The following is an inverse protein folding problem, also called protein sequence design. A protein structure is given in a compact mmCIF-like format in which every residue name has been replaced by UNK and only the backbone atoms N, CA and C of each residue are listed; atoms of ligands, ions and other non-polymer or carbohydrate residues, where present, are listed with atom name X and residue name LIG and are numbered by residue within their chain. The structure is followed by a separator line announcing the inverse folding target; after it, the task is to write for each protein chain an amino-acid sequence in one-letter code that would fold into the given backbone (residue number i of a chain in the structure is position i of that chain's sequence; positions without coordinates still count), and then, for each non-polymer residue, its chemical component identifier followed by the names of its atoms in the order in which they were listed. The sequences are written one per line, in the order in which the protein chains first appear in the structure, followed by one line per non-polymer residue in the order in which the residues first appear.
data_IF_447623065193
#
_entry.id   IF_447623065193
#
_cell.length_a   1.000
_cell.length_b   1.000
_cell.length_c   1.000
_cell.angle_alpha   90.00
_cell.angle_beta   90.00
_cell.angle_gamma   90.00
#
_symmetry.space_group_name_H-M   'P 1'
#
loop_
_entity.id
_entity.type
_entity.pdbx_description
1 polymer ?
#
# COMPACT_ATOMS: atom_id res chain seq x y z
N UNK A 1 28.53 39.23 -59.63
CA UNK A 1 27.95 38.24 -59.23
C UNK A 1 28.80 37.39 -58.20
N UNK A 2 30.07 37.90 -57.95
CA UNK A 2 30.87 37.55 -56.27
C UNK A 2 29.90 37.87 -55.26
N UNK A 3 30.03 39.53 -55.19
CA UNK A 3 28.54 39.72 -54.19
C UNK A 3 28.02 39.16 -53.56
N UNK A 4 27.20 39.22 -54.74
CA UNK A 4 25.67 38.03 -54.48
C UNK A 4 25.90 37.09 -54.13
N UNK A 5 26.62 36.15 -54.48
CA UNK A 5 26.76 35.01 -53.92
C UNK A 5 27.35 35.07 -51.69
N UNK A 6 28.48 36.26 -51.72
CA UNK A 6 28.76 36.06 -50.72
C UNK A 6 27.28 36.49 -49.80
N UNK A 7 26.88 37.64 -49.65
CA UNK A 7 25.77 37.45 -49.52
C UNK A 7 24.68 36.55 -49.07
N UNK A 8 24.47 35.97 -50.03
CA UNK A 8 23.71 34.78 -49.92
C UNK A 8 24.18 33.75 -48.88
N UNK A 9 25.57 33.57 -48.89
CA UNK A 9 26.21 32.59 -47.87
C UNK A 9 26.25 32.88 -46.10
N UNK A 10 26.26 34.37 -46.37
CA UNK A 10 26.81 34.51 -45.33
C UNK A 10 25.21 34.81 -44.25
N UNK A 11 23.64 34.78 -45.06
CA UNK A 11 22.40 35.07 -44.28
C UNK A 11 22.45 33.32 -44.60
N UNK A 12 22.73 32.31 -45.01
CA UNK A 12 22.35 31.01 -44.87
C UNK A 12 22.95 30.47 -43.62
N UNK A 13 24.10 31.00 -43.50
CA UNK A 13 25.06 30.82 -42.56
C UNK A 13 24.46 31.14 -41.22
N UNK A 14 24.13 32.50 -40.73
CA UNK A 14 23.04 32.89 -40.21
C UNK A 14 22.46 32.30 -39.11
N UNK A 15 21.61 31.83 -40.57
CA UNK A 15 20.13 31.46 -40.14
C UNK A 15 20.28 29.86 -40.24
N UNK A 16 21.30 29.12 -39.91
CA UNK A 16 21.82 28.16 -39.76
C UNK A 16 22.57 28.51 -38.12
N UNK A 17 23.04 29.02 -37.99
CA UNK A 17 23.45 29.70 -36.19
C UNK A 17 22.40 29.55 -35.60
N UNK A 18 21.47 30.44 -36.12
CA UNK A 18 20.18 30.84 -35.22
C UNK A 18 19.38 29.53 -34.71
N UNK A 19 19.35 28.78 -36.36
CA UNK A 19 18.60 27.48 -35.87
C UNK A 19 19.29 26.68 -35.02
N UNK A 20 20.55 26.28 -35.24
CA UNK A 20 20.56 25.20 -34.12
C UNK A 20 20.83 25.88 -32.94
N UNK A 21 21.40 27.20 -32.49
CA UNK A 21 21.12 27.54 -30.74
C UNK A 21 20.14 27.18 -30.43
N UNK A 22 18.31 28.24 -31.26
CA UNK A 22 17.28 28.07 -30.39
C UNK A 22 17.23 26.46 -30.31
N UNK A 23 17.05 25.50 -31.65
CA UNK A 23 16.85 24.14 -31.01
C UNK A 23 17.78 23.85 -29.90
N UNK A 24 18.75 24.14 -29.32
CA UNK A 24 19.72 23.74 -28.83
C UNK A 24 19.15 24.25 -26.98
N UNK A 25 19.00 25.32 -27.43
CA UNK A 25 18.14 26.06 -26.17
C UNK A 25 16.74 25.89 -25.75
N UNK A 26 15.68 25.28 -27.04
CA UNK A 26 14.68 24.59 -26.72
C UNK A 26 14.48 23.21 -26.04
N UNK A 27 15.58 22.62 -26.60
CA UNK A 27 15.47 21.18 -26.22
C UNK A 27 16.67 21.24 -24.99
N UNK A 28 16.87 21.87 -23.98
CA UNK A 28 17.78 22.14 -22.80
C UNK A 28 16.84 22.65 -21.96
N UNK A 29 16.11 23.36 -22.40
CA UNK A 29 14.67 23.85 -21.68
C UNK A 29 14.07 22.82 -21.39
N UNK A 30 12.89 21.63 -22.25
CA UNK A 30 12.37 21.21 -22.80
C UNK A 30 12.88 19.67 -21.59
N UNK A 31 13.35 19.47 -21.68
CA UNK A 31 14.77 18.42 -20.70
C UNK A 31 14.81 19.06 -19.54
N UNK A 32 15.25 19.92 -19.05
CA UNK A 32 14.94 20.09 -17.57
C UNK A 32 13.50 20.61 -17.08
N UNK A 33 12.54 20.69 -17.79
CA UNK A 33 11.08 20.95 -17.51
C UNK A 33 10.16 19.76 -17.36
N UNK A 34 10.91 18.59 -18.63
CA UNK A 34 10.10 16.83 -18.35
C UNK A 34 11.01 16.59 -16.66
N UNK A 35 12.39 16.59 -16.72
CA UNK A 35 13.00 15.89 -15.30
C UNK A 35 12.56 16.56 -13.74
N UNK A 36 12.05 18.04 -14.27
CA UNK A 36 11.64 18.98 -13.07
C UNK A 36 9.86 18.40 -12.81
N UNK A 37 9.21 18.07 -13.86
CA UNK A 37 7.99 17.76 -13.38
C UNK A 37 7.17 16.03 -13.31
N UNK A 38 8.64 15.42 -13.92
CA UNK A 38 8.82 14.38 -13.41
C UNK A 38 9.04 13.93 -11.72
N UNK A 39 10.16 14.61 -11.73
CA UNK A 39 10.87 14.52 -9.74
C UNK A 39 9.64 14.94 -9.47
N UNK A 40 8.80 16.25 -9.58
CA UNK A 40 7.64 16.54 -8.78
C UNK A 40 6.42 15.50 -8.86
N UNK A 41 6.19 15.08 -9.77
CA UNK A 41 5.08 14.03 -9.84
C UNK A 41 5.33 12.71 -8.90
N UNK A 42 6.76 12.40 -8.93
CA UNK A 42 7.48 11.28 -7.82
C UNK A 42 7.18 11.78 -7.01
N UNK A 43 7.60 13.02 -6.48
CA UNK A 43 7.08 13.34 -4.67
C UNK A 43 5.58 13.20 -4.53
N UNK A 44 5.26 13.93 -5.12
CA UNK A 44 3.46 13.87 -5.06
C UNK A 44 2.94 12.16 -4.81
N UNK A 45 3.67 11.41 -5.92
CA UNK A 45 2.82 10.04 -5.86
C UNK A 45 3.31 9.76 -4.48
N UNK A 46 4.55 9.96 -3.95
CA UNK A 46 5.39 9.47 -2.40
C UNK A 46 4.21 9.73 -1.59
N UNK A 47 4.11 11.43 -1.13
CA UNK A 47 3.87 12.15 -0.07
C UNK A 47 2.24 11.28 -0.66
N UNK A 48 1.31 10.77 -1.44
CA UNK A 48 0.25 10.44 -1.52
C UNK A 48 -0.07 8.77 -0.72
N UNK A 49 0.99 8.13 -1.12
CA UNK A 49 1.66 6.92 -0.67
C UNK A 49 1.29 6.75 0.95
N UNK A 50 2.32 7.75 1.26
CA UNK A 50 2.56 7.72 2.66
C UNK A 50 1.03 8.40 3.38
N UNK A 51 0.70 9.41 3.01
CA UNK A 51 -0.58 9.47 3.45
C UNK A 51 -1.37 8.16 3.63
N UNK A 52 -1.90 7.73 2.45
CA UNK A 52 -2.50 6.60 2.41
C UNK A 52 -2.24 5.69 4.06
N UNK A 53 -0.79 5.06 3.69
CA UNK A 53 -0.48 4.10 4.76
C UNK A 53 -0.89 5.13 6.18
N UNK A 54 -0.75 6.18 6.13
CA UNK A 54 -1.25 6.57 7.77
C UNK A 54 -2.42 6.36 7.92
N UNK A 55 -3.12 6.98 7.18
CA UNK A 55 -4.48 6.82 7.05
C UNK A 55 -4.96 5.16 7.39
N UNK A 56 -4.22 4.48 7.13
CA UNK A 56 -4.60 3.20 7.34
C UNK A 56 -4.21 2.47 8.57
N UNK A 57 -2.93 2.46 8.69
CA UNK A 57 -2.80 2.37 10.47
C UNK A 57 -3.68 3.44 11.89
N UNK A 58 -3.46 4.41 11.46
CA UNK A 58 -4.41 5.25 12.24
C UNK A 58 -5.95 4.13 12.39
N UNK A 59 -6.27 4.29 11.58
CA UNK A 59 -7.90 3.19 11.60
C UNK A 59 -7.44 1.88 12.15
N UNK A 60 -6.60 1.06 11.73
CA UNK A 60 -6.03 0.32 12.38
C UNK A 60 -6.01 0.38 13.65
N UNK A 61 -5.50 1.47 14.41
CA UNK A 61 -5.34 1.95 15.85
C UNK A 61 -6.40 2.16 16.47
N UNK A 62 -7.31 2.75 16.07
CA UNK A 62 -8.70 3.47 15.96
C UNK A 62 -9.24 1.89 16.51
N UNK A 63 -9.36 0.99 15.27
CA UNK A 63 -9.84 -0.39 15.66
C UNK A 63 -9.49 -1.08 16.50
N UNK A 64 -8.20 -1.35 16.78
CA UNK A 64 -7.69 -1.88 18.22
C UNK A 64 -8.24 -0.98 19.66
N UNK A 65 -8.42 0.17 19.86
CA UNK A 65 -9.09 0.63 20.70
C UNK A 65 -10.62 0.81 21.19
N UNK A 66 -11.22 -0.19 20.30
CA UNK A 66 -12.87 -0.45 20.52
C UNK A 66 -12.74 -1.93 21.48
N UNK A 67 -13.20 -1.96 22.84
CA UNK A 67 -13.31 -2.00 23.50
C UNK A 67 -14.17 -3.60 23.28
N UNK A 68 -14.82 -3.43 22.70
CA UNK A 68 -16.14 -4.37 21.79
C UNK A 68 -15.18 -5.27 20.33
N UNK A 69 -14.06 -4.85 19.94
CA UNK A 69 -13.65 -5.38 19.03
C UNK A 69 -12.39 -6.11 19.89
N UNK A 70 -11.82 -5.71 20.41
CA UNK A 70 -10.56 -6.64 21.47
C UNK A 70 -11.44 -7.67 22.56
N UNK A 71 -12.58 -7.46 22.96
CA UNK A 71 -13.09 -8.19 23.28
C UNK A 71 -13.34 -9.50 22.73
N UNK A 72 -13.71 -8.97 21.66
CA UNK A 72 -14.66 -10.07 20.90
C UNK A 72 -12.88 -11.33 20.14
N UNK A 73 -11.84 -10.49 20.45
CA UNK A 73 -10.88 -11.37 19.62
C UNK A 73 -9.78 -11.88 21.34
N UNK A 74 -10.40 -11.55 22.22
CA UNK A 74 -9.72 -12.21 23.79
C UNK A 74 -10.78 -13.44 24.00
N UNK A 75 -12.05 -13.09 23.71
CA UNK A 75 -13.15 -14.14 24.79
C UNK A 75 -13.64 -15.17 23.74
N UNK A 76 -12.33 -15.45 22.30
CA UNK A 76 -12.79 -16.34 21.30
C UNK A 76 -12.14 -17.61 22.11
N UNK A 77 -12.72 -18.70 22.73
CA UNK A 77 -12.41 -19.49 23.63
C UNK A 77 -11.57 -19.94 23.95
N UNK A 78 -10.53 -21.58 24.31
CA UNK A 78 -9.38 -21.79 25.10
C UNK A 78 -9.28 -23.05 23.91
N UNK A 79 -9.90 -23.36 22.89
CA UNK A 79 -9.64 -24.32 22.16
C UNK A 79 -9.31 -23.75 20.88
N UNK A 80 -7.69 -23.98 20.38
CA UNK A 80 -7.26 -24.05 19.12
C UNK A 80 -7.55 -24.43 17.73
N UNK A 81 -8.14 -23.85 16.73
CA UNK A 81 -8.55 -23.97 15.39
C UNK A 81 -10.18 -24.22 15.31
N UNK A 82 -10.71 -23.45 16.71
CA UNK A 82 -12.67 -23.44 16.80
C UNK A 82 -12.64 -21.68 15.83
N UNK A 83 -13.61 -21.98 15.02
CA UNK A 83 -14.12 -20.55 14.56
C UNK A 83 -14.78 -19.50 15.22
N UNK A 84 -14.69 -18.56 15.53
CA UNK A 84 -15.12 -17.24 16.23
C UNK A 84 -16.90 -17.70 16.09
N UNK A 85 -17.19 -17.96 17.61
CA UNK A 85 -19.07 -17.87 17.52
C UNK A 85 -19.59 -16.59 16.77
N UNK A 86 -21.10 -17.02 16.49
CA UNK A 86 -21.77 -16.06 15.64
C UNK A 86 -21.66 -14.52 16.32
N UNK A 87 -21.97 -14.57 17.12
CA UNK A 87 -21.86 -12.98 18.31
C UNK A 87 -20.63 -12.43 18.32
N UNK A 88 -19.15 -12.91 18.24
CA UNK A 88 -18.32 -12.29 18.32
C UNK A 88 -18.10 -12.50 16.27
N UNK A 89 -17.90 -12.92 15.69
CA UNK A 89 -17.62 -12.62 14.44
C UNK A 89 -18.75 -11.33 13.91
N UNK A 90 -20.19 -11.41 14.05
CA UNK A 90 -20.88 -9.94 13.86
C UNK A 90 -19.97 -8.70 14.31
N UNK A 91 -19.43 -8.69 15.70
CA UNK A 91 -18.92 -7.64 16.46
C UNK A 91 -17.46 -7.53 15.78
N UNK A 92 -17.23 -8.36 15.40
CA UNK A 92 -15.83 -8.13 14.60
C UNK A 92 -16.29 -7.47 13.05
N UNK A 93 -17.44 -8.05 12.36
CA UNK A 93 -17.38 -7.87 11.00
C UNK A 93 -17.57 -6.36 10.70
N UNK A 94 -18.98 -5.60 12.26
CA UNK A 94 -19.18 -4.39 11.91
C UNK A 94 -17.90 -3.23 12.21
N UNK A 95 -16.91 -4.10 13.44
CA UNK A 95 -15.99 -3.01 13.42
C UNK A 95 -15.02 -2.97 12.16
N UNK A 96 -14.94 -3.96 11.53
CA UNK A 96 -13.90 -3.98 9.75
C UNK A 96 -14.85 -3.13 9.09
N UNK A 97 -15.97 -3.42 8.90
CA UNK A 97 -16.71 -2.62 8.02
C UNK A 97 -16.61 -1.11 8.03
N UNK A 98 -16.32 -0.56 9.49
CA UNK A 98 -16.57 0.78 9.63
C UNK A 98 -14.88 1.36 9.29
N UNK A 99 -13.81 0.40 9.59
CA UNK A 99 -12.44 0.59 8.53
C UNK A 99 -12.48 0.39 7.10
N UNK A 100 -12.85 -0.64 6.60
CA UNK A 100 -12.87 -0.96 5.02
C UNK A 100 -14.01 0.42 5.15
N UNK A 101 -15.02 1.10 4.80
CA UNK A 101 -15.68 2.10 4.78
C UNK A 101 -14.91 3.32 4.48
N UNK A 102 -13.89 3.30 5.48
CA UNK A 102 -13.30 4.71 5.94
C UNK A 102 -12.19 4.82 5.15
N UNK A 103 -11.31 3.68 4.90
CA UNK A 103 -9.83 3.18 4.22
C UNK A 103 -10.43 2.69 3.17
N UNK A 104 -10.69 3.14 1.51
CA UNK A 104 -11.28 2.61 0.16
C UNK A 104 -10.04 1.56 0.05
N UNK A 105 -8.84 2.19 0.23
CA UNK A 105 -7.97 0.84 -0.44
C UNK A 105 -7.31 -0.27 0.71
N UNK A 106 -8.17 -0.33 1.71
CA UNK A 106 -8.10 -1.27 2.67
C UNK A 106 -8.71 -2.19 1.49
N UNK A 107 -8.11 -3.67 1.28
CA UNK A 107 -8.85 -4.85 0.28
C UNK A 107 -9.48 -6.03 1.41
N UNK A 108 -8.25 -5.88 2.18
CA UNK A 108 -8.45 -6.98 3.15
C UNK A 108 -8.09 -6.89 4.37
N UNK A 109 -8.94 -7.67 5.71
CA UNK A 109 -8.78 -7.09 7.24
C UNK A 109 -8.69 -8.54 7.87
N UNK A 110 -7.29 -9.04 8.55
CA UNK A 110 -7.36 -9.98 9.30
C UNK A 110 -7.48 -10.32 10.87
N UNK A 111 -8.13 -10.87 10.95
CA UNK A 111 -8.27 -10.77 13.08
C UNK A 111 -7.62 -11.92 12.93
N UNK A 112 -6.74 -12.40 14.04
CA UNK A 112 -5.93 -13.48 14.35
C UNK A 112 -6.26 -13.14 16.29
N UNK A 113 -6.95 -14.36 17.03
CA UNK A 113 -6.67 -14.27 18.56
C UNK A 113 -5.45 -15.36 18.63
N UNK A 114 -4.75 -14.90 19.68
CA UNK A 114 -3.69 -15.47 20.44
C UNK A 114 -4.11 -17.26 20.64
N UNK A 115 -5.56 -17.78 20.25
CA UNK A 115 -5.60 -19.25 20.14
C UNK A 115 -5.35 -19.18 18.61
N UNK A 116 -5.22 -18.82 17.72
CA UNK A 116 -5.51 -19.05 16.38
C UNK A 116 -6.70 -19.06 15.81
N UNK A 117 -7.74 -18.38 15.66
CA UNK A 117 -9.13 -18.50 15.36
C UNK A 117 -8.71 -17.22 14.42
N UNK A 118 -9.03 -17.29 13.31
CA UNK A 118 -8.71 -16.09 12.03
C UNK A 118 -10.41 -15.77 12.01
N UNK A 119 -10.22 -14.58 11.52
CA UNK A 119 -11.48 -13.57 10.99
C UNK A 119 -10.99 -13.54 9.78
N UNK A 120 -11.87 -13.27 8.89
CA UNK A 120 -10.92 -12.35 7.22
C UNK A 120 -12.47 -11.70 6.94
N UNK A 121 -12.09 -10.50 6.91
CA UNK A 121 -13.19 -9.48 5.88
C UNK A 121 -12.32 -9.28 4.54
N UNK A 122 -12.92 -9.61 3.43
CA UNK A 122 -12.28 -9.51 2.49
C UNK A 122 -13.26 -8.26 1.37
N UNK A 123 -12.88 -8.06 0.90
CA UNK A 123 -13.77 -7.17 -0.53
C UNK A 123 -13.99 -8.06 -2.17
N UNK A 124 -13.04 -9.30 -2.01
CA UNK A 124 -12.91 -10.09 -2.79
C UNK A 124 -13.98 -11.66 -2.45
N UNK A 125 -14.60 -12.25 -3.40
CA UNK A 125 -15.41 -13.11 -3.50
C UNK A 125 -14.92 -14.40 -2.65
N UNK A 126 -13.52 -14.49 -3.30
CA UNK A 126 -13.05 -16.15 -3.20
C UNK A 126 -12.41 -16.00 -2.14
N UNK A 127 -13.11 -16.37 -0.91
CA UNK A 127 -11.95 -16.49 0.40
C UNK A 127 -11.57 -18.23 0.56
N UNK A 128 -11.41 -19.30 -0.71
CA UNK A 128 -11.34 -20.56 -0.41
C UNK A 128 -9.76 -20.67 -0.26
N UNK A 129 -8.20 -19.70 -0.82
CA UNK A 129 -7.21 -19.43 -0.57
C UNK A 129 -6.78 -19.49 0.64
N UNK A 130 -7.67 -19.02 1.86
CA UNK A 130 -7.35 -18.73 3.13
C UNK A 130 -7.66 -20.08 4.08
N UNK A 131 -8.41 -21.35 3.58
CA UNK A 131 -8.99 -22.59 4.22
C UNK A 131 -7.90 -23.31 4.91
N UNK A 132 -6.75 -22.91 4.47
CA UNK A 132 -5.78 -23.89 5.47
C UNK A 132 -5.26 -22.97 6.29
N UNK A 133 -5.47 -21.55 6.73
CA UNK A 133 -5.10 -21.41 7.87
C UNK A 133 -6.11 -21.56 9.12
N UNK A 134 -7.52 -21.62 8.73
CA UNK A 134 -8.11 -21.89 9.59
C UNK A 134 -8.13 -23.47 10.84
N UNK A 135 -6.80 -24.36 10.30
CA UNK A 135 -7.34 -25.46 10.94
C UNK A 135 -6.14 -25.55 12.04
N UNK A 136 -6.34 -25.56 13.35
CA UNK A 136 -5.16 -26.19 14.49
C UNK A 136 -4.25 -25.23 14.43
N UNK A 137 -4.47 -23.88 14.25
CA UNK A 137 -3.52 -22.86 14.63
C UNK A 137 -2.00 -21.99 13.66
N UNK A 138 -2.26 -23.04 12.63
CA UNK A 138 -1.58 -22.88 11.52
C UNK A 138 -1.36 -21.66 11.14
N UNK A 139 -2.33 -20.58 11.45
CA UNK A 139 -1.77 -19.23 11.30
C UNK A 139 -0.86 -18.63 12.02
N UNK A 140 -0.52 -19.37 13.27
CA UNK A 140 0.18 -18.95 14.23
C UNK A 140 1.82 -19.47 14.07
N UNK A 141 1.95 -20.13 12.88
CA UNK A 141 3.36 -20.86 12.20
C UNK A 141 3.86 -19.90 11.44
N UNK A 142 2.75 -18.82 10.56
CA UNK A 142 3.03 -18.05 9.72
C UNK A 142 4.42 -16.82 10.33
N UNK A 143 5.25 -17.37 9.55
CA UNK A 143 6.84 -16.17 9.54
C UNK A 143 6.89 -14.79 10.34
N UNK A 144 5.62 -13.88 9.44
CA UNK A 144 5.02 -12.60 9.94
C UNK A 144 4.98 -12.72 11.03
N UNK A 145 4.19 -13.31 11.85
CA UNK A 145 3.73 -13.15 13.10
C UNK A 145 4.45 -13.46 13.65
N UNK A 146 5.66 -14.10 13.57
CA UNK A 146 6.88 -14.12 14.44
C UNK A 146 7.57 -12.50 14.44
N UNK A 147 7.59 -12.24 12.88
CA UNK A 147 8.31 -10.43 12.63
C UNK A 147 7.41 -10.09 13.87
N UNK A 148 6.23 -9.76 13.77
CA UNK A 148 5.38 -8.77 14.14
C UNK A 148 5.18 -9.12 15.87
N UNK A 149 5.41 -10.38 16.68
CA UNK A 149 5.95 -10.30 17.49
C UNK A 149 6.97 -10.05 18.54
N UNK A 150 7.99 -9.91 17.83
CA UNK A 150 9.61 -9.17 17.60
C UNK A 150 9.23 -7.80 17.59
N UNK A 151 8.57 -7.67 16.69
CA UNK A 151 8.38 -5.88 16.90
C UNK A 151 7.50 -5.26 18.31
N UNK A 152 7.35 -5.91 18.99
CA UNK A 152 7.13 -5.01 20.40
C UNK A 152 6.00 -4.31 19.93
N UNK A 153 4.93 -4.43 19.55
CA UNK A 153 4.18 -3.43 19.17
C UNK A 153 3.75 -2.72 18.50
N UNK A 154 4.58 -2.51 17.76
CA UNK A 154 5.28 -1.49 16.03
C UNK A 154 4.55 -1.80 15.35
N UNK A 155 3.83 -1.56 14.74
CA UNK A 155 3.46 -1.90 12.60
C UNK A 155 4.67 -2.43 12.28
N UNK A 156 4.11 -3.71 11.29
CA UNK A 156 5.26 -4.15 10.58
C UNK A 156 4.60 -3.77 9.24
N UNK A 157 5.48 -3.37 7.69
CA UNK A 157 5.10 -3.19 6.92
C UNK A 157 5.46 -4.34 5.86
N UNK A 158 4.47 -5.53 5.34
CA UNK A 158 5.63 -6.24 4.43
C UNK A 158 5.33 -5.92 2.81
N UNK A 159 6.31 -6.39 2.01
CA UNK A 159 5.77 -5.86 0.67
C UNK A 159 4.76 -7.10 -0.29
N UNK A 160 4.06 -7.77 0.51
CA UNK A 160 3.70 -8.84 -0.22
C UNK A 160 2.21 -8.89 0.88
N UNK A 161 1.29 -9.55 0.75
CA UNK A 161 -0.30 -10.70 1.26
C UNK A 161 0.60 -11.37 2.54
N UNK A 162 -0.08 -10.93 3.49
CA UNK A 162 0.66 -11.82 4.92
C UNK A 162 0.51 -13.27 5.03
N UNK A 163 -0.60 -13.93 3.62
CA UNK A 163 -1.55 -15.64 3.49
C UNK A 163 -0.47 -16.03 2.50
N UNK A 164 -0.88 -15.05 1.06
CA UNK A 164 -0.40 -15.62 0.37
C UNK A 164 0.89 -15.36 -0.64
N UNK A 165 1.57 -14.55 -0.03
CA UNK A 165 2.85 -13.90 -0.67
C UNK A 165 2.87 -13.44 -1.61
N UNK A 166 1.65 -12.87 -2.16
CA UNK A 166 1.14 -12.47 -3.55
C UNK A 166 2.03 -10.76 -3.98
N UNK A 167 2.85 -9.96 -4.93
CA UNK A 167 3.36 -9.00 -4.57
C UNK A 167 2.54 -8.31 -4.90
N UNK A 168 1.12 -8.26 -5.13
CA UNK A 168 0.04 -7.54 -5.61
C UNK A 168 -0.26 -6.18 -4.70
N UNK A 169 0.08 -6.51 -3.27
CA UNK A 169 -0.83 -5.83 -1.93
C UNK A 169 0.09 -5.94 -1.17
N UNK A 170 0.21 -4.75 -0.11
CA UNK A 170 0.96 -4.53 0.98
C UNK A 170 0.14 -4.85 2.26
N UNK A 171 0.62 -5.60 3.28
CA UNK A 171 -0.06 -5.86 4.72
C UNK A 171 0.95 -4.97 5.66
N UNK A 172 0.12 -4.46 6.46
CA UNK A 172 0.34 -4.02 7.16
C UNK A 172 0.06 -4.77 9.12
N UNK A 173 0.66 -5.21 9.60
CA UNK A 173 0.42 -6.33 10.64
C UNK A 173 0.96 -5.27 11.97
N UNK A 174 -0.36 -5.35 12.80
CA UNK A 174 0.35 -5.60 14.41
C UNK A 174 0.28 -6.46 15.20
N UNK A 175 0.96 -6.88 16.38
CA UNK A 175 0.80 -7.97 17.22
C UNK A 175 0.56 -6.99 18.38
N UNK A 176 -0.50 -7.79 19.52
CA UNK A 176 -0.78 -6.88 20.62
C UNK A 176 -0.06 -7.51 21.64
#
# INVERSE_FOLDING_TARGET
QQIQVAIIAISILSMLILGVSIFALTTNNIVENYQQDFYYSLQTSDNIVELQLDGIIEGMRNLLLKDSYMNALSEAGEEPGSYFSSKETRTLEKSVNELTLQQASVQEVLSVSLNGKLYIHSKKSDLSQYTPFYKNGEILKQAWIKEARDADGKEIILGSNALTGKNDTLSIVKYL
#
